data_IF_216587298864
#
_entry.id   IF_216587298864
#
_cell.length_a   1.000
_cell.length_b   1.000
_cell.length_c   1.000
_cell.angle_alpha   90.00
_cell.angle_beta   90.00
_cell.angle_gamma   90.00
#
_symmetry.space_group_name_H-M   'P 1'
#
loop_
_entity.id
_entity.type
_entity.pdbx_description
1 polymer ?
#
# COMPACT_ATOMS: atom_id res chain seq x y z
N UNK A 1 -52.06 27.01 -0.89
CA UNK A 1 -52.09 27.35 -1.91
C UNK A 1 -51.84 28.76 -1.68
N UNK A 2 -50.57 29.76 -2.66
CA UNK A 2 -50.06 30.62 -2.82
C UNK A 2 -48.71 30.70 -2.38
N UNK A 3 -48.13 31.05 -2.72
CA UNK A 3 -47.76 31.67 -4.58
C UNK A 3 -45.99 32.25 -4.34
N UNK A 4 -45.17 31.92 -5.54
CA UNK A 4 -43.80 32.12 -5.41
C UNK A 4 -43.81 33.23 -5.98
N UNK A 5 -43.22 34.70 -6.00
CA UNK A 5 -42.20 35.60 -6.58
C UNK A 5 -41.16 35.68 -7.21
N UNK A 6 -41.14 35.17 -8.60
CA UNK A 6 -40.74 36.57 -9.41
C UNK A 6 -39.67 37.35 -9.36
N UNK A 7 -38.73 37.00 -10.07
CA UNK A 7 -37.36 37.16 -10.87
C UNK A 7 -37.92 38.57 -11.48
N UNK A 8 -36.95 39.48 -11.14
CA UNK A 8 -36.92 40.79 -11.76
C UNK A 8 -35.44 41.44 -11.96
N UNK A 9 -35.72 41.42 -13.70
CA UNK A 9 -34.36 41.94 -14.28
C UNK A 9 -33.39 42.86 -13.89
N UNK A 10 -33.80 43.89 -12.70
CA UNK A 10 -33.27 45.00 -12.83
C UNK A 10 -31.90 44.67 -11.79
N UNK A 11 -31.01 43.14 -11.23
CA UNK A 11 -29.77 43.31 -10.76
C UNK A 11 -28.40 42.25 -11.54
N UNK A 12 -28.42 43.17 -12.76
CA UNK A 12 -27.73 42.43 -13.49
C UNK A 12 -26.02 43.70 -13.86
N UNK A 13 -25.96 44.72 -12.94
CA UNK A 13 -24.82 45.54 -12.74
C UNK A 13 -24.47 45.83 -11.57
N UNK A 14 -22.90 45.21 -11.12
CA UNK A 14 -22.26 45.43 -10.30
C UNK A 14 -21.71 44.49 -9.42
N UNK A 15 -21.11 43.15 -10.31
CA UNK A 15 -19.93 42.32 -9.63
C UNK A 15 -18.89 42.54 -10.71
N UNK A 16 -18.06 43.16 -10.72
CA UNK A 16 -16.77 43.72 -10.74
C UNK A 16 -16.41 44.88 -9.27
N UNK A 17 -15.32 43.84 -9.42
CA UNK A 17 -14.55 44.27 -7.83
C UNK A 17 -15.09 44.32 -6.41
N UNK A 18 -14.83 42.89 -5.62
CA UNK A 18 -14.10 42.77 -4.68
C UNK A 18 -14.50 41.63 -3.93
N UNK A 19 -12.85 40.47 -4.07
CA UNK A 19 -13.14 39.21 -2.70
C UNK A 19 -14.04 38.42 -3.07
N UNK A 20 -13.36 37.84 -4.23
CA UNK A 20 -13.38 36.19 -4.34
C UNK A 20 -12.00 35.69 -3.75
N UNK A 21 -11.32 34.29 -2.88
CA UNK A 21 -12.85 33.64 -2.17
C UNK A 21 -12.02 33.08 -1.16
N UNK A 22 -12.90 32.77 0.34
CA UNK A 22 -12.28 31.77 1.38
C UNK A 22 -13.28 30.61 1.16
N UNK A 23 -12.74 29.94 0.31
CA UNK A 23 -14.11 28.93 0.50
C UNK A 23 -12.92 27.14 -0.11
N UNK A 24 -12.98 26.26 1.04
CA UNK A 24 -12.61 24.93 1.10
C UNK A 24 -11.19 24.46 0.97
N UNK A 25 -10.47 24.59 2.60
CA UNK A 25 -9.32 23.97 2.27
C UNK A 25 -9.88 22.28 2.95
N UNK A 26 -10.65 22.00 3.02
CA UNK A 26 -11.61 20.35 2.80
C UNK A 26 -10.86 19.84 1.63
N UNK A 27 -10.19 19.56 1.77
CA UNK A 27 -9.28 18.82 0.04
C UNK A 27 -9.95 17.23 0.60
N UNK A 28 -10.78 16.56 -0.31
CA UNK A 28 -11.24 15.45 -0.26
C UNK A 28 -9.84 14.81 -0.21
N UNK A 29 -9.62 13.69 1.02
CA UNK A 29 -8.72 12.52 0.90
C UNK A 29 -8.43 12.11 -0.85
N UNK A 30 -7.61 12.61 -1.13
CA UNK A 30 -7.39 12.29 -2.58
C UNK A 30 -7.06 10.58 -2.30
N UNK A 31 -8.15 10.17 -2.90
CA UNK A 31 -8.26 8.52 -3.00
C UNK A 31 -7.31 8.14 -3.90
N UNK A 32 -6.15 7.24 -2.95
CA UNK A 32 -4.60 6.71 -3.89
C UNK A 32 -5.02 6.07 -4.61
N UNK A 33 -4.99 6.41 -5.82
CA UNK A 33 -5.23 5.26 -6.89
C UNK A 33 -4.56 4.46 -7.28
N UNK A 34 -4.56 3.19 -7.80
CA UNK A 34 -3.62 2.05 -7.35
C UNK A 34 -2.51 2.56 -9.17
N UNK A 35 -1.28 2.65 -8.62
CA UNK A 35 -0.64 2.63 -10.26
C UNK A 35 -0.77 1.68 -10.99
N UNK A 36 -0.66 2.22 -12.68
CA UNK A 36 -0.72 1.51 -13.67
C UNK A 36 0.41 0.55 -13.99
N UNK A 37 0.67 -0.13 -14.68
CA UNK A 37 1.79 -1.31 -15.14
C UNK A 37 2.28 0.02 -15.35
N UNK A 38 3.47 -0.15 -15.13
CA UNK A 38 5.49 0.62 -15.81
C UNK A 38 6.42 -0.47 -14.88
N UNK A 39 7.37 0.29 -16.30
CA UNK A 39 8.93 -1.08 -15.82
C UNK A 39 9.68 -0.61 -15.14
N UNK A 40 9.91 -1.34 -14.29
CA UNK A 40 11.03 -1.20 -13.13
C UNK A 40 11.85 -0.14 -14.10
N UNK A 41 12.66 0.52 -12.86
CA UNK A 41 13.85 1.29 -13.21
C UNK A 41 15.18 0.46 -13.65
N UNK A 42 16.23 0.97 -14.58
CA UNK A 42 17.84 0.18 -14.61
C UNK A 42 18.18 0.11 -13.26
N UNK A 43 18.18 1.19 -12.04
CA UNK A 43 18.76 1.30 -10.88
C UNK A 43 17.94 -0.23 -9.82
N UNK A 44 16.84 -0.34 -10.05
CA UNK A 44 16.49 -1.45 -9.52
C UNK A 44 16.29 -2.33 -9.83
N UNK A 45 16.34 -2.90 -11.51
CA UNK A 45 17.21 -4.23 -11.84
C UNK A 45 18.65 -4.44 -11.73
N UNK A 46 19.16 -3.55 -11.38
CA UNK A 46 20.51 -3.88 -11.31
C UNK A 46 20.55 -3.81 -10.01
N UNK A 47 19.69 -3.19 -9.26
CA UNK A 47 19.33 -3.79 -7.28
C UNK A 47 19.36 -5.13 -7.54
N UNK A 48 18.09 -5.70 -7.94
CA UNK A 48 17.68 -7.25 -8.19
C UNK A 48 19.04 -8.14 -7.80
N UNK A 49 19.78 -7.65 -9.33
CA UNK A 49 20.87 -8.75 -9.31
C UNK A 49 21.97 -8.71 -8.74
N UNK A 50 21.94 -7.18 -8.18
CA UNK A 50 23.29 -7.24 -7.21
C UNK A 50 23.28 -7.68 -6.03
N UNK A 51 21.68 -7.92 -5.18
CA UNK A 51 21.59 -9.11 -4.69
C UNK A 51 21.09 -10.46 -4.55
N UNK A 52 21.96 -10.49 -5.77
CA UNK A 52 21.54 -12.45 -6.40
C UNK A 52 19.93 -12.60 -6.44
N UNK A 53 19.27 -11.61 -7.00
CA UNK A 53 18.11 -12.38 -7.44
C UNK A 53 17.73 -12.07 -8.94
N UNK A 54 16.95 -12.86 -9.35
CA UNK A 54 16.06 -12.95 -10.76
C UNK A 54 14.70 -12.45 -10.80
N UNK A 55 13.96 -11.73 -11.84
CA UNK A 55 12.87 -11.80 -12.51
C UNK A 55 11.88 -13.21 -11.80
N UNK A 56 10.92 -13.22 -10.81
CA UNK A 56 10.22 -14.37 -10.40
C UNK A 56 10.51 -14.67 -9.06
N UNK A 57 11.74 -14.45 -8.74
CA UNK A 57 12.22 -14.63 -7.38
C UNK A 57 11.31 -14.08 -6.27
N UNK A 58 11.30 -15.35 -5.28
CA UNK A 58 9.96 -14.69 -4.35
C UNK A 58 10.50 -15.02 -2.80
N UNK A 59 10.43 -14.01 -2.39
CA UNK A 59 10.84 -13.70 -0.30
C UNK A 59 9.55 -14.09 0.18
N UNK A 60 9.40 -14.79 1.15
CA UNK A 60 8.55 -14.96 2.13
C UNK A 60 8.60 -13.82 3.12
N UNK A 61 8.01 -12.72 3.21
CA UNK A 61 7.71 -11.65 4.06
C UNK A 61 6.80 -11.85 5.14
N UNK A 62 7.08 -10.98 6.27
CA UNK A 62 5.74 -10.43 7.36
C UNK A 62 5.05 -9.40 6.55
N UNK A 63 3.91 -9.28 6.36
CA UNK A 63 3.53 -8.40 5.39
C UNK A 63 3.67 -7.25 6.25
N UNK A 64 3.21 -6.38 7.62
CA UNK A 64 3.74 -5.20 7.91
C UNK A 64 4.62 -5.22 9.61
N UNK A 65 5.75 -4.92 8.82
CA UNK A 65 6.68 -4.67 10.14
C UNK A 65 5.80 -4.18 11.25
N UNK A 66 5.21 -2.90 11.49
CA UNK A 66 4.68 -2.80 12.40
C UNK A 66 3.75 -3.54 13.37
N UNK A 67 3.33 -4.07 12.83
CA UNK A 67 2.08 -5.38 13.27
C UNK A 67 2.80 -6.77 13.33
N UNK A 68 3.67 -6.88 14.55
CA UNK A 68 3.75 -8.37 14.96
C UNK A 68 3.48 -9.59 14.49
N UNK A 69 4.04 -10.58 14.31
CA UNK A 69 3.28 -12.11 13.75
C UNK A 69 2.88 -12.87 15.24
N UNK A 70 2.16 -12.51 15.12
CA UNK A 70 1.40 -13.18 17.29
C UNK A 70 0.80 -14.51 16.72
N UNK A 71 1.28 -15.81 18.06
CA UNK A 71 1.33 -16.84 17.60
C UNK A 71 0.17 -17.26 18.67
N UNK A 72 -0.33 -16.36 18.91
CA UNK A 72 -1.91 -17.27 20.12
C UNK A 72 -2.99 -16.17 19.72
N UNK A 73 -4.41 -16.73 19.75
CA UNK A 73 -5.75 -15.81 20.02
C UNK A 73 -5.51 -14.45 21.00
N UNK A 74 -5.17 -14.83 22.03
CA UNK A 74 -5.41 -13.94 23.36
C UNK A 74 -3.93 -12.81 23.13
N UNK A 75 -2.92 -13.21 22.45
CA UNK A 75 -1.90 -12.15 22.22
C UNK A 75 -2.49 -11.09 21.11
N UNK A 76 -3.54 -11.90 20.44
CA UNK A 76 -3.78 -11.04 18.75
C UNK A 76 -5.21 -10.15 19.63
N UNK A 77 -6.02 -10.79 20.21
CA UNK A 77 -7.07 -9.93 20.71
C UNK A 77 -7.01 -8.91 21.39
N UNK A 78 -5.39 -9.43 22.58
CA UNK A 78 -4.94 -8.03 23.59
C UNK A 78 -4.33 -6.94 22.73
N UNK A 79 -3.84 -7.44 20.99
CA UNK A 79 -3.59 -6.17 20.25
C UNK A 79 -4.53 -5.33 19.44
N UNK A 80 -5.86 -5.97 19.29
CA UNK A 80 -6.89 -5.34 18.85
C UNK A 80 -6.84 -5.87 17.54
N UNK A 81 -6.49 -6.95 17.49
CA UNK A 81 -6.43 -7.51 15.59
C UNK A 81 -7.24 -8.81 15.92
N UNK A 82 -7.41 -9.11 14.99
CA UNK A 82 -8.19 -10.11 14.53
C UNK A 82 -8.04 -11.48 14.30
N UNK A 83 -8.31 -12.53 14.95
CA UNK A 83 -8.02 -14.23 14.72
C UNK A 83 -8.76 -14.60 13.98
N UNK A 84 -8.09 -15.24 12.94
CA UNK A 84 -8.64 -16.25 11.78
C UNK A 84 -7.96 -17.38 11.20
N UNK A 85 -8.76 -18.27 11.33
CA UNK A 85 -7.73 -19.54 10.62
C UNK A 85 -6.42 -19.67 10.96
N UNK A 86 -6.64 -20.20 12.63
CA UNK A 86 -5.05 -20.06 13.01
C UNK A 86 -4.51 -18.87 13.07
N UNK A 87 -4.22 -18.12 12.42
CA UNK A 87 -3.52 -16.49 12.84
C UNK A 87 -4.05 -15.50 12.76
N UNK A 88 -3.48 -14.62 13.46
CA UNK A 88 -3.21 -13.17 13.70
C UNK A 88 -3.62 -12.57 12.69
N UNK A 89 -4.75 -11.96 11.71
CA UNK A 89 -4.59 -11.06 10.74
C UNK A 89 -3.89 -9.86 11.04
N UNK A 90 -3.38 -9.33 9.54
CA UNK A 90 -2.70 -7.79 9.12
C UNK A 90 -3.98 -7.36 8.54
N UNK A 91 -3.72 -5.74 9.64
CA UNK A 91 -4.83 -5.12 8.58
C UNK A 91 -3.48 -3.95 8.04
N UNK A 92 -4.19 -3.92 6.71
CA UNK A 92 -3.35 -3.15 5.80
C UNK A 92 -4.48 -1.71 5.34
N UNK A 93 -3.53 -0.86 5.29
CA UNK A 93 -4.51 0.91 4.68
C UNK A 93 -3.35 1.48 3.75
N UNK A 94 -3.90 2.22 2.92
CA UNK A 94 -2.84 2.64 1.48
C UNK A 94 -2.43 4.16 2.61
N UNK A 95 -1.05 3.94 2.10
CA UNK A 95 0.59 4.69 2.24
C UNK A 95 1.28 4.12 2.10
N UNK A 96 2.10 4.05 3.02
CA UNK A 96 3.25 3.54 3.12
C UNK A 96 3.44 2.18 3.67
N UNK A 97 4.33 1.06 3.29
CA UNK A 97 4.38 -0.32 3.70
C UNK A 97 5.93 -0.37 4.01
N UNK A 98 5.70 -1.18 5.01
CA UNK A 98 7.32 -1.90 5.64
C UNK A 98 7.11 -3.49 5.60
N UNK A 99 7.95 -4.14 4.94
CA UNK A 99 7.54 -5.62 5.36
C UNK A 99 9.06 -6.05 5.95
N UNK A 100 9.09 -7.35 6.12
CA UNK A 100 10.14 -8.28 6.87
C UNK A 100 10.50 -9.15 6.34
N UNK A 101 11.65 -9.52 5.65
CA UNK A 101 12.20 -10.95 4.87
C UNK A 101 12.00 -11.84 6.14
N UNK A 102 11.38 -13.15 5.66
CA UNK A 102 11.95 -14.01 7.04
C UNK A 102 12.35 -15.00 7.03
N UNK A 103 13.19 -15.16 5.85
CA UNK A 103 14.06 -16.23 5.39
C UNK A 103 15.17 -15.79 4.69
N UNK A 104 16.47 -15.96 4.80
CA UNK A 104 17.54 -15.40 3.98
C UNK A 104 16.97 -15.75 1.95
N UNK A 105 17.31 -15.14 1.31
CA UNK A 105 16.89 -15.10 -0.20
C UNK A 105 18.29 -14.52 -0.88
N UNK A 106 19.04 -14.95 -1.99
CA UNK A 106 19.98 -14.41 -2.31
C UNK A 106 21.23 -13.84 -1.03
N UNK A 107 21.47 -12.78 -1.46
CA UNK A 107 22.51 -12.07 -0.41
C UNK A 107 21.12 -11.24 0.49
N UNK A 108 19.93 -11.16 0.29
CA UNK A 108 18.92 -10.45 1.39
C UNK A 108 19.14 -11.06 2.46
N UNK A 109 19.68 -11.27 3.72
CA UNK A 109 19.33 -12.04 4.84
C UNK A 109 18.18 -11.67 5.88
N UNK A 110 17.77 -13.17 6.72
CA UNK A 110 16.32 -12.55 7.56
C UNK A 110 16.82 -11.06 8.15
N UNK A 111 15.32 -10.63 8.38
CA UNK A 111 15.15 -9.29 8.78
C UNK A 111 15.64 -7.76 7.68
N UNK A 112 15.84 -8.10 6.51
CA UNK A 112 16.11 -7.38 5.70
C UNK A 112 14.82 -6.52 4.76
N UNK A 113 14.35 -5.13 5.50
CA UNK A 113 13.76 -4.58 5.50
C UNK A 113 13.07 -4.42 4.13
N UNK A 114 11.82 -4.41 3.50
CA UNK A 114 11.36 -3.87 2.19
C UNK A 114 10.25 -2.68 2.02
N UNK A 115 11.01 -1.79 1.84
CA UNK A 115 10.12 -0.31 1.95
C UNK A 115 9.27 0.01 0.52
N UNK A 116 8.23 0.33 0.61
CA UNK A 116 7.21 0.57 -0.56
C UNK A 116 6.01 1.57 -0.10
N UNK A 117 4.90 1.09 -0.93
CA UNK A 117 3.81 1.48 -0.50
C UNK A 117 2.53 0.41 -1.16
N UNK A 118 1.29 0.36 -0.29
CA UNK A 118 0.47 0.09 -0.45
C UNK A 118 -0.99 0.44 -1.14
N UNK A 119 -1.98 -0.17 -1.94
CA UNK A 119 -3.09 0.43 -2.33
C UNK A 119 -4.64 -0.69 -2.03
N UNK A 120 -5.09 -0.48 -1.20
CA UNK A 120 -6.07 -1.67 -0.54
C UNK A 120 -7.44 -1.03 -0.81
N UNK A 121 -7.14 -0.17 -1.68
CA UNK A 121 -8.29 0.07 -3.00
C UNK A 121 -8.67 -1.38 -4.17
N UNK A 122 -9.72 -0.99 -4.61
CA UNK A 122 -9.48 -2.44 -5.46
C UNK A 122 -10.02 -4.11 -5.39
N UNK A 123 -10.17 -4.79 -6.33
CA UNK A 123 -10.44 -6.61 -5.70
C UNK A 123 -9.35 -6.71 -4.76
N UNK A 124 -8.17 -6.96 -5.24
CA UNK A 124 -6.91 -7.09 -3.89
C UNK A 124 -6.19 -6.12 -3.58
N UNK A 125 -5.46 -6.46 -2.21
CA UNK A 125 -4.27 -5.38 -1.96
C UNK A 125 -3.31 -5.72 -3.10
N UNK A 126 -3.05 -4.40 -3.47
CA UNK A 126 -1.45 -4.07 -4.41
C UNK A 126 -0.45 -3.52 -3.39
N UNK A 127 1.09 -3.64 -3.61
CA UNK A 127 2.13 -3.26 -2.85
C UNK A 127 3.14 -3.33 -3.73
N UNK A 128 4.00 -2.45 -4.38
CA UNK A 128 4.80 -1.90 -4.37
C UNK A 128 6.45 -1.44 -3.50
N UNK A 129 7.23 -2.40 -3.41
CA UNK A 129 8.19 -2.09 -2.62
C UNK A 129 9.51 -1.26 -3.60
N UNK A 130 9.92 -0.42 -3.25
CA UNK A 130 10.99 0.15 -4.16
C UNK A 130 12.58 -0.01 -3.69
N UNK A 131 12.71 -0.18 -3.04
CA UNK A 131 14.33 -0.17 -1.55
C UNK A 131 13.92 -1.48 -1.24
N UNK A 132 15.36 -2.22 -0.67
CA UNK A 132 15.32 -3.54 0.07
C UNK A 132 16.97 -3.10 0.97
N UNK A 133 16.27 -2.57 2.28
CA UNK A 133 17.57 -2.49 3.16
C UNK A 133 17.84 -3.76 4.00
N UNK A 134 18.92 -4.07 4.07
CA UNK A 134 19.60 -5.26 4.69
C UNK A 134 19.78 -4.46 6.46
N UNK A 135 20.17 -5.63 7.25
CA UNK A 135 20.28 -4.98 9.01
C UNK A 135 21.81 -4.58 8.79
N UNK A 136 22.69 -4.70 7.97
CA UNK A 136 23.95 -3.87 8.41
C UNK A 136 23.54 -2.67 7.71
N UNK A 137 23.24 -2.21 7.13
CA UNK A 137 22.18 -0.28 7.10
C UNK A 137 22.67 -0.43 5.21
N UNK A 138 23.01 -1.77 4.40
CA UNK A 138 23.22 -1.51 2.91
C UNK A 138 22.10 -1.10 2.23
N UNK A 139 21.53 -1.11 1.22
CA UNK A 139 20.38 -0.41 0.58
C UNK A 139 20.42 -0.35 -0.93
N UNK A 140 19.05 -1.24 -1.05
CA UNK A 140 19.48 -1.23 -2.97
C UNK A 140 17.92 -0.81 -3.25
N UNK A 141 18.12 -0.31 -4.60
CA UNK A 141 16.97 0.13 -5.34
C UNK A 141 16.17 -1.01 -5.86
N UNK A 142 14.99 -1.63 -5.63
CA UNK A 142 14.34 -2.90 -6.14
C UNK A 142 13.06 -2.44 -7.02
N UNK A 143 12.91 -3.10 -7.16
CA UNK A 143 11.31 -3.57 -8.39
C UNK A 143 10.73 -4.97 -7.60
N UNK A 144 9.90 -4.76 -6.19
CA UNK A 144 9.06 -5.68 -5.74
C UNK A 144 8.03 -5.89 -5.63
N UNK A 145 6.95 -6.47 -6.07
CA UNK A 145 5.49 -6.67 -6.01
C UNK A 145 4.86 -7.64 -4.22
N UNK A 146 4.61 -7.17 -3.75
CA UNK A 146 3.17 -7.30 -2.81
C UNK A 146 2.22 -8.47 -3.70
N UNK A 147 2.95 -10.13 -2.76
CA UNK A 147 2.50 -10.92 -3.60
C UNK A 147 2.54 -11.79 -5.26
N UNK A 148 2.70 -12.70 -5.26
CA UNK A 148 3.54 -13.39 -6.34
C UNK A 148 2.31 -13.09 -7.37
N UNK A 149 1.13 -13.15 -7.22
CA UNK A 149 -0.29 -12.72 -7.98
C UNK A 149 -0.20 -11.73 -8.61
N UNK A 150 0.48 -10.56 -7.89
CA UNK A 150 0.41 -9.49 -8.37
C UNK A 150 -0.65 -8.88 -7.48
N UNK A 151 -1.20 -9.16 -6.55
CA UNK A 151 -2.22 -8.79 -5.38
C UNK A 151 -2.43 -9.85 -4.65
N UNK A 152 -2.39 -9.33 -3.15
CA UNK A 152 -3.03 -10.42 -1.95
C UNK A 152 -4.52 -9.81 -2.10
N UNK A 153 -5.03 -11.40 -1.60
CA UNK A 153 -6.63 -11.36 -1.62
C UNK A 153 -7.06 -10.76 -0.41
N UNK A 154 -8.30 -9.88 -0.19
CA UNK A 154 -8.75 -9.23 0.41
C UNK A 154 -9.52 -10.79 1.25
N UNK A 155 -9.56 -10.38 3.27
CA UNK A 155 -10.00 -11.52 3.84
C UNK A 155 -11.45 -10.58 4.08
N UNK A 156 -12.65 -11.43 4.48
CA UNK A 156 -13.51 -10.96 4.94
C UNK A 156 -13.51 -10.30 6.47
N UNK A 157 -14.25 -8.91 6.20
CA UNK A 157 -14.56 -7.72 6.79
C UNK A 157 -13.43 -6.72 6.49
N UNK A 158 -12.78 -7.07 5.70
CA UNK A 158 -12.26 -5.86 5.23
C UNK A 158 -13.15 -4.43 4.52
N UNK A 159 -12.60 -3.51 4.42
CA UNK A 159 -13.67 -2.38 4.52
C UNK A 159 -12.57 -1.43 3.34
N UNK A 160 -13.25 -0.09 2.76
CA UNK A 160 -12.85 0.40 1.65
C UNK A 160 -11.51 1.10 2.78
N UNK A 161 -10.19 1.66 2.00
CA UNK A 161 -9.33 2.04 2.50
C UNK A 161 -9.15 1.05 3.11
N UNK A 162 -8.91 0.15 3.80
CA UNK A 162 -8.52 -1.32 4.92
C UNK A 162 -8.66 -2.79 4.30
N UNK A 163 -7.72 -2.96 4.29
CA UNK A 163 -7.70 -4.69 4.59
C UNK A 163 -7.31 -5.37 5.12
N UNK A 164 -7.56 -6.68 5.15
CA UNK A 164 -7.56 -7.68 6.14
C UNK A 164 -7.12 -8.99 5.39
N UNK A 165 -5.50 -8.78 5.29
CA UNK A 165 -4.94 -10.13 5.21
C UNK A 165 -3.85 -10.73 6.19
N UNK A 166 -3.82 -12.04 5.66
CA UNK A 166 -2.70 -13.35 5.97
C UNK A 166 -1.42 -12.49 6.14
N UNK A 167 -0.79 -12.63 7.71
CA UNK A 167 0.13 -11.59 8.10
C UNK A 167 2.04 -11.96 7.43
N UNK A 168 1.45 -13.20 6.73
CA UNK A 168 2.94 -13.67 6.06
C UNK A 168 2.46 -13.73 4.53
N UNK A 169 3.61 -13.70 3.75
CA UNK A 169 2.55 -13.80 2.06
C UNK A 169 4.36 -14.17 1.36
N UNK A 170 4.32 -14.18 -0.30
CA UNK A 170 5.05 -14.45 -0.91
C UNK A 170 5.20 -12.75 -1.87
N UNK A 171 6.51 -12.04 -1.09
CA UNK A 171 6.71 -11.12 -2.31
C UNK A 171 7.89 -11.58 -3.58
N UNK A 172 7.02 -10.96 -5.03
CA UNK A 172 7.77 -11.06 -6.11
C UNK A 172 8.79 -9.91 -6.30
N UNK A 173 10.12 -10.16 -6.52
CA UNK A 173 11.28 -9.72 -7.32
C UNK A 173 10.82 -9.54 -8.99
N UNK A 174 10.42 -8.38 -9.30
CA UNK A 174 10.50 -8.56 -11.02
C UNK A 174 11.57 -6.98 -11.61
N UNK A 175 12.35 -7.88 -12.57
CA UNK A 175 13.11 -7.19 -13.39
C UNK A 175 12.39 -6.02 -14.91
N UNK A 176 10.80 -6.42 -14.78
CA UNK A 176 10.44 -6.08 -16.50
C UNK A 176 9.45 -4.98 -15.61
N UNK A 177 8.22 -5.32 -15.61
CA UNK A 177 7.36 -4.42 -15.34
C UNK A 177 6.57 -4.89 -14.07
N UNK A 178 5.50 -3.75 -13.35
CA UNK A 178 4.72 -3.92 -11.63
C UNK A 178 3.47 -4.78 -12.86
N UNK A 179 3.09 -5.68 -11.93
CA UNK A 179 2.18 -6.09 -12.37
C UNK A 179 0.59 -5.06 -11.53
#
# INVERSE_FOLDING_TARGET
>A
MKSAPAFSRGFLKKCAEAGALAAALLGCPAQQVQPTQERCSAAAVDGVWRVGLDDGSTATIIVDAKQPYLRSPDECKAAGRVWRDGECLTLLGDGKLESVIDHEIGRLPKGSRLYGRVWTEGATVVGRYTRARMPNGEEHEVCVSLSSNGGLDKLPGSKPGAALVRPRDAATFITKQWH
#
